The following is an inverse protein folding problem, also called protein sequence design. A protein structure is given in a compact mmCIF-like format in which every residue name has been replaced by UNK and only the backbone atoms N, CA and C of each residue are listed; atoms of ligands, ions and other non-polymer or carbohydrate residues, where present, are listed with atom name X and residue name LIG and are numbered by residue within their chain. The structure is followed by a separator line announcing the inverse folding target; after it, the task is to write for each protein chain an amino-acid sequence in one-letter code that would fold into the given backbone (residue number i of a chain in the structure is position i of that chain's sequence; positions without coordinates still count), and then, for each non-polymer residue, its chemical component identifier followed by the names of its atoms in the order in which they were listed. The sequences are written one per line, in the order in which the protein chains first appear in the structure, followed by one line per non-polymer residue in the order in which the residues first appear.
data_IF_366189788655
#
_entry.id   IF_366189788655
#
_cell.length_a   1.000
_cell.length_b   1.000
_cell.length_c   1.000
_cell.angle_alpha   90.00
_cell.angle_beta   90.00
_cell.angle_gamma   90.00
#
_symmetry.space_group_name_H-M   'P 1'
#
loop_
_entity.id
_entity.type
_entity.pdbx_description
1 polymer ?
#
# COMPACT_ATOMS: atom_id res chain seq x y z
N UNK A 1 15.12 -5.79 16.88
CA UNK A 1 14.74 -4.86 16.50
C UNK A 1 13.89 -4.21 17.76
N UNK A 2 14.92 -2.86 17.60
CA UNK A 2 14.40 -1.83 18.58
C UNK A 2 13.14 -1.20 18.05
N UNK A 3 11.46 -1.38 18.32
CA UNK A 3 10.09 -1.28 17.90
C UNK A 3 10.17 0.62 17.85
N UNK A 4 10.79 1.82 16.62
CA UNK A 4 10.51 2.67 16.55
C UNK A 4 8.93 2.67 16.74
N UNK A 5 8.56 3.20 17.52
CA UNK A 5 7.25 3.83 17.68
C UNK A 5 6.69 4.61 16.65
N UNK A 6 5.36 3.81 15.87
CA UNK A 6 4.80 4.17 14.67
C UNK A 6 5.05 5.54 14.52
N UNK A 7 4.68 6.36 15.38
CA UNK A 7 4.58 7.95 15.39
C UNK A 7 5.50 8.16 14.89
N UNK A 8 6.84 8.12 15.25
CA UNK A 8 8.20 8.86 14.97
C UNK A 8 8.43 8.49 13.52
N UNK A 9 8.14 7.47 12.82
CA UNK A 9 8.35 7.18 11.50
C UNK A 9 7.17 8.01 10.69
N UNK A 10 6.10 8.36 11.46
CA UNK A 10 5.00 9.43 10.47
C UNK A 10 5.19 10.63 10.76
N UNK A 11 6.21 11.35 11.64
CA UNK A 11 6.22 12.79 12.30
C UNK A 11 7.09 13.12 11.15
N UNK A 12 7.96 12.00 10.16
CA UNK A 12 8.46 12.80 9.41
C UNK A 12 8.16 12.88 7.83
N UNK A 13 7.02 12.30 7.65
CA UNK A 13 6.64 12.27 6.42
C UNK A 13 5.79 13.71 6.01
N UNK A 14 5.88 14.06 4.83
CA UNK A 14 6.11 15.19 4.21
C UNK A 14 4.58 15.14 3.15
N UNK A 15 3.33 15.38 3.35
CA UNK A 15 2.72 15.51 2.13
C UNK A 15 2.88 15.90 1.01
N UNK A 16 2.39 15.49 -0.30
CA UNK A 16 3.26 16.21 -1.66
C UNK A 16 1.62 16.19 -2.52
N UNK A 17 0.83 16.15 -2.18
CA UNK A 17 -0.61 16.36 -2.65
C UNK A 17 -1.32 15.54 -3.81
N UNK A 18 -0.36 14.44 -3.52
CA UNK A 18 -0.93 12.74 -4.66
C UNK A 18 -0.61 11.65 -3.87
N UNK A 19 -1.70 10.78 -4.84
CA UNK A 19 -2.54 9.37 -4.06
C UNK A 19 -1.88 8.63 -4.95
N UNK A 20 -0.51 8.05 -5.62
CA UNK A 20 -0.14 7.04 -6.15
C UNK A 20 -0.27 6.13 -5.83
N UNK A 21 -1.55 5.11 -5.70
CA UNK A 21 -1.92 3.92 -5.13
C UNK A 21 -1.67 2.90 -5.97
N UNK A 22 -1.37 2.90 -6.98
CA UNK A 22 -0.82 1.34 -7.66
C UNK A 22 0.68 1.34 -7.95
N UNK A 23 1.70 2.40 -7.21
CA UNK A 23 2.42 2.41 -7.42
C UNK A 23 3.27 2.09 -5.48
N UNK A 24 2.31 2.74 -4.54
CA UNK A 24 2.50 2.05 -3.66
C UNK A 24 2.47 1.09 -3.23
N UNK A 25 1.49 0.44 -3.75
CA UNK A 25 1.23 -1.35 -3.53
C UNK A 25 2.12 -1.65 -4.25
N UNK A 26 2.76 -1.33 -5.74
CA UNK A 26 3.87 -2.43 -6.20
C UNK A 26 5.27 -2.22 -5.33
N UNK A 27 5.48 -1.03 -4.55
CA UNK A 27 6.64 -0.49 -3.62
C UNK A 27 6.27 -1.64 -2.33
N UNK A 28 5.25 -1.44 -1.46
CA UNK A 28 4.96 -2.41 -0.62
C UNK A 28 5.32 -4.01 -1.04
N UNK A 29 4.88 -4.57 -2.78
CA UNK A 29 4.98 -6.11 -2.75
C UNK A 29 6.45 -6.20 -3.23
N UNK A 30 7.43 -5.05 -3.36
CA UNK A 30 8.53 -5.25 -3.39
C UNK A 30 9.69 -6.08 -1.86
N UNK A 31 9.02 -5.70 -1.06
CA UNK A 31 9.52 -5.82 0.13
C UNK A 31 9.06 -7.40 0.67
N UNK A 32 8.05 -8.15 0.14
CA UNK A 32 7.89 -9.57 0.11
C UNK A 32 9.01 -10.33 -0.50
N UNK A 33 9.45 -11.15 0.76
CA UNK A 33 10.37 -12.63 0.18
C UNK A 33 10.13 -13.19 -0.36
N UNK A 34 10.15 -14.21 -1.21
CA UNK A 34 9.66 -15.72 -1.84
C UNK A 34 9.29 -16.23 -0.63
N UNK A 35 8.16 -17.00 -1.03
CA UNK A 35 7.55 -18.11 -0.56
C UNK A 35 7.11 -17.62 1.04
N UNK A 36 7.52 -16.66 1.25
CA UNK A 36 6.88 -16.11 2.53
C UNK A 36 5.15 -14.91 2.50
N UNK A 37 3.85 -15.31 3.08
CA UNK A 37 3.11 -14.54 3.14
C UNK A 37 2.88 -12.96 3.54
N UNK A 38 2.80 -12.60 2.47
CA UNK A 38 2.86 -10.87 2.04
C UNK A 38 1.58 -10.41 2.47
N UNK A 39 1.02 -9.50 3.80
CA UNK A 39 0.13 -8.48 3.59
C UNK A 39 0.61 -7.46 3.78
N UNK A 40 -0.08 -6.68 3.23
CA UNK A 40 -0.25 -5.14 2.75
C UNK A 40 -1.60 -4.98 3.62
N UNK A 41 -1.40 -3.61 4.35
CA UNK A 41 -2.57 -2.29 4.44
C UNK A 41 -2.29 -1.09 4.13
N UNK A 42 -3.43 -1.02 3.02
CA UNK A 42 -3.57 0.41 2.22
C UNK A 42 -4.26 1.17 3.00
N UNK A 43 -4.12 2.33 3.55
CA UNK A 43 -5.07 3.29 3.96
C UNK A 43 -5.00 4.24 2.98
N UNK A 44 -5.88 4.72 2.46
CA UNK A 44 -6.51 5.63 1.59
C UNK A 44 -7.92 6.50 1.77
N UNK A 45 -7.16 7.64 1.15
CA UNK A 45 -8.84 8.45 1.42
C UNK A 45 -9.31 9.06 -0.11
N UNK A 46 -9.03 7.96 -1.12
CA UNK A 46 -9.47 8.20 -2.45
C UNK A 46 -8.58 7.13 -3.46
N UNK A 47 -8.84 7.11 -4.38
CA UNK A 47 -8.59 6.53 -5.99
C UNK A 47 -6.67 7.12 -6.25
N UNK A 48 -6.19 6.21 -7.08
CA UNK A 48 -5.19 7.07 -7.94
C UNK A 48 -5.25 8.16 -8.56
N UNK A 49 -4.77 9.11 -8.35
CA UNK A 49 -4.42 10.31 -8.91
C UNK A 49 -3.27 10.41 -10.13
N UNK A 50 -3.02 9.06 -10.47
CA UNK A 50 -2.10 9.43 -11.58
C UNK A 50 -2.56 8.24 -12.65
N UNK A 51 -4.00 8.24 -13.03
CA UNK A 51 -4.78 7.57 -13.76
C UNK A 51 -4.11 5.83 -13.92
N UNK A 52 -3.26 5.14 -12.83
CA UNK A 52 -2.78 3.74 -12.93
C UNK A 52 -4.19 3.22 -12.30
N UNK A 53 -4.08 1.72 -12.34
CA UNK A 53 -5.00 0.47 -12.10
C UNK A 53 -4.80 -0.27 -11.02
N UNK A 54 -5.21 0.69 -9.61
CA UNK A 54 -4.55 -0.21 -8.36
C UNK A 54 -5.33 -1.88 -8.56
N UNK A 55 -6.13 -2.01 -9.00
CA UNK A 55 -6.91 -3.67 -8.95
C UNK A 55 -6.34 -4.79 -10.17
N UNK A 56 -5.43 -3.51 -11.79
CA UNK A 56 -5.16 -4.40 -12.44
C UNK A 56 -3.34 -4.87 -11.86
N UNK A 57 -2.83 -3.99 -11.14
CA UNK A 57 -1.48 -3.76 -10.27
C UNK A 57 -2.09 -4.99 -9.20
N UNK A 58 -2.76 -5.05 -8.06
CA UNK A 58 -3.01 -5.90 -7.24
C UNK A 58 -3.17 -7.81 -7.73
N UNK A 59 -3.74 -7.68 -9.32
CA UNK A 59 -3.98 -8.95 -10.02
C UNK A 59 -2.70 -9.33 -10.38
N UNK A 60 -1.61 -8.49 -11.23
CA UNK A 60 -0.46 -8.82 -11.78
C UNK A 60 0.41 -9.28 -10.04
N UNK A 61 0.21 -8.89 -8.89
CA UNK A 61 1.33 -8.89 -8.11
C UNK A 61 0.54 -10.18 -7.09
N UNK A 62 -0.89 -10.55 -7.04
CA UNK A 62 -1.00 -11.89 -6.93
C UNK A 62 -0.84 -12.94 -7.73
N UNK A 63 -0.82 -12.75 -9.05
CA UNK A 63 0.17 -13.66 -9.88
C UNK A 63 1.64 -14.21 -9.28
N UNK A 64 2.18 -13.46 -8.97
CA UNK A 64 3.68 -13.23 -8.37
C UNK A 64 3.88 -13.92 -7.15
N UNK A 65 2.72 -13.68 -5.95
CA UNK A 65 2.83 -13.58 -4.69
C UNK A 65 1.47 -14.46 -4.35
N UNK A 66 1.50 -15.60 -4.72
CA UNK A 66 0.07 -16.52 -4.18
C UNK A 66 -0.72 -16.30 -2.83
N UNK A 67 0.53 -16.17 -2.15
CA UNK A 67 -0.74 -16.13 -0.43
C UNK A 67 -0.53 -13.74 -0.17
N UNK A 68 -0.27 -13.23 -1.10
CA UNK A 68 -0.52 -11.85 -1.04
C UNK A 68 -2.11 -11.88 -0.87
N UNK A 69 -2.28 -10.84 0.57
CA UNK A 69 -3.24 -10.20 0.59
C UNK A 69 -3.02 -8.39 1.13
N UNK A 70 -3.90 -7.81 0.55
CA UNK A 70 -4.14 -6.36 0.64
C UNK A 70 -5.52 -6.05 0.75
N UNK A 71 -4.92 -5.63 2.28
CA UNK A 71 -6.33 -4.92 3.05
C UNK A 71 -6.37 -3.66 2.66
N UNK A 72 -7.47 -2.76 2.48
CA UNK A 72 -7.79 -1.46 2.25
C UNK A 72 -8.67 -1.11 3.19
N UNK A 73 -8.57 -0.10 4.04
CA UNK A 73 -8.83 0.85 4.63
C UNK A 73 -9.46 2.06 3.79
N UNK A 74 -10.39 2.43 3.32
CA UNK A 74 -11.00 3.93 2.87
C UNK A 74 -11.44 4.91 4.12
N UNK A 75 -10.43 5.89 4.04
CA UNK A 75 -11.02 7.44 4.88
C UNK A 75 -11.75 8.13 4.46
N UNK A 76 -12.78 8.16 3.95
CA UNK A 76 -14.22 8.95 3.40
C UNK A 76 -14.22 10.33 4.45
N UNK A 77 -14.04 11.60 4.33
CA UNK A 77 -14.94 12.32 5.00
C UNK A 77 -16.27 12.68 4.39
N UNK A 78 -16.24 12.06 3.16
CA UNK A 78 -17.52 12.25 2.45
C UNK A 78 -19.01 11.74 3.68
N UNK A 79 -20.05 12.32 3.79
CA UNK A 79 -20.92 11.98 4.76
C UNK A 79 -21.77 10.87 3.20
#
# INVERSE_FOLDING_TARGET
LKSATAAALLDGIQPKGKAPVASAIGAAAMLGGSGTPLNIILIADGGDSCDADPCATAETLKQKHKDLRIHVVGLSDKP
#
